data_IF_392474547278
#
_entry.id   IF_392474547278
#
_cell.length_a   1.000
_cell.length_b   1.000
_cell.length_c   1.000
_cell.angle_alpha   90.00
_cell.angle_beta   90.00
_cell.angle_gamma   90.00
#
_symmetry.space_group_name_H-M   'P 1'
#
loop_
_entity.id
_entity.type
_entity.pdbx_description
1 polymer ?
#
# COMPACT_ATOMS: atom_id res chain seq x y z
N UNK A 1 -72.26 -22.61 22.64
CA UNK A 1 -71.75 -21.97 22.94
C UNK A 1 -70.74 -22.25 23.97
N UNK A 2 -69.15 -22.29 23.67
CA UNK A 2 -68.45 -21.82 22.59
C UNK A 2 -67.01 -22.80 22.24
N UNK A 3 -66.87 -23.19 20.57
CA UNK A 3 -66.03 -23.64 20.14
C UNK A 3 -64.85 -22.65 21.11
N UNK A 4 -63.45 -23.71 21.01
CA UNK A 4 -61.96 -23.53 21.53
C UNK A 4 -61.87 -23.37 19.81
N UNK A 5 -60.51 -22.42 19.75
CA UNK A 5 -59.87 -22.13 18.11
C UNK A 5 -58.41 -22.03 18.92
N UNK A 6 -57.63 -23.28 18.29
CA UNK A 6 -56.78 -22.92 18.08
C UNK A 6 -55.77 -21.90 17.18
N UNK A 7 -55.04 -21.15 17.15
CA UNK A 7 -54.88 -19.96 16.77
C UNK A 7 -52.98 -20.18 16.56
N UNK A 8 -53.00 -20.97 15.40
CA UNK A 8 -51.41 -21.41 14.79
C UNK A 8 -50.88 -20.15 14.34
N UNK A 9 -49.95 -19.94 15.08
CA UNK A 9 -49.02 -18.35 15.39
C UNK A 9 -48.57 -18.84 13.61
N UNK A 10 -48.73 -18.56 12.28
CA UNK A 10 -48.00 -18.66 11.29
C UNK A 10 -46.98 -16.93 11.34
N UNK A 11 -45.96 -17.23 11.99
CA UNK A 11 -45.49 -16.25 11.42
C UNK A 11 -44.39 -16.69 10.83
N UNK A 12 -44.49 -15.71 9.54
CA UNK A 12 -43.45 -16.74 8.07
C UNK A 12 -41.95 -16.36 8.72
N UNK A 13 -41.36 -17.47 8.77
CA UNK A 13 -40.04 -17.57 9.08
C UNK A 13 -39.45 -17.32 7.61
N UNK A 14 -38.93 -16.21 7.95
CA UNK A 14 -37.78 -15.76 6.56
C UNK A 14 -36.93 -16.50 6.41
N UNK A 15 -36.44 -17.35 5.17
CA UNK A 15 -35.48 -18.51 5.63
C UNK A 15 -34.15 -17.47 4.96
N UNK A 16 -33.17 -16.90 5.66
CA UNK A 16 -32.07 -16.21 4.83
C UNK A 16 -31.38 -17.19 3.66
N UNK A 17 -31.13 -16.80 2.34
CA UNK A 17 -30.87 -16.80 1.17
C UNK A 17 -29.54 -17.92 1.22
N UNK A 18 -29.49 -19.06 0.67
CA UNK A 18 -28.23 -19.49 0.49
C UNK A 18 -27.16 -18.51 0.73
N UNK A 19 -27.19 -17.49 -0.31
CA UNK A 19 -26.33 -16.42 -0.56
C UNK A 19 -25.90 -15.44 0.68
N UNK A 20 -26.97 -15.18 1.24
CA UNK A 20 -26.73 -14.06 2.79
C UNK A 20 -26.42 -14.61 4.02
N UNK A 21 -26.64 -16.20 4.06
CA UNK A 21 -26.50 -17.24 4.91
C UNK A 21 -24.45 -17.44 4.65
N UNK A 22 -24.05 -17.55 3.33
CA UNK A 22 -22.80 -17.48 2.82
C UNK A 22 -21.63 -16.05 3.51
N UNK A 23 -22.67 -15.29 3.36
CA UNK A 23 -22.36 -13.72 3.82
C UNK A 23 -21.86 -13.71 4.74
N UNK A 24 -22.84 -13.72 5.47
CA UNK A 24 -23.14 -13.85 7.12
C UNK A 24 -21.79 -14.32 7.84
N UNK A 25 -21.88 -15.75 7.88
CA UNK A 25 -20.66 -16.69 8.01
C UNK A 25 -19.22 -16.29 7.39
N UNK A 26 -19.29 -16.02 6.12
CA UNK A 26 -17.51 -15.37 5.80
C UNK A 26 -17.85 -14.10 6.47
N UNK A 27 -18.61 -13.09 6.80
CA UNK A 27 -18.30 -12.02 7.45
C UNK A 27 -18.13 -12.01 9.42
N UNK A 28 -18.65 -13.18 9.77
CA UNK A 28 -18.75 -13.16 10.95
C UNK A 28 -16.94 -13.97 10.96
N UNK A 29 -16.84 -14.72 10.35
CA UNK A 29 -15.12 -15.72 10.38
C UNK A 29 -14.56 -14.29 9.72
N UNK A 30 -14.85 -13.73 9.59
CA UNK A 30 -13.49 -12.74 9.03
C UNK A 30 -13.48 -11.38 10.33
N UNK A 31 -14.70 -11.35 10.57
CA UNK A 31 -14.19 -10.21 11.80
C UNK A 31 -13.57 -11.07 13.00
N UNK A 32 -13.90 -12.23 13.47
CA UNK A 32 -13.33 -13.07 14.18
C UNK A 32 -11.99 -13.80 13.96
N UNK A 33 -11.15 -13.77 12.84
CA UNK A 33 -10.19 -13.52 13.09
C UNK A 33 -8.91 -12.04 13.47
N UNK A 34 -10.17 -11.26 12.41
CA UNK A 34 -9.78 -9.76 12.62
C UNK A 34 -9.28 -9.92 14.09
N UNK A 35 -10.33 -9.85 15.13
CA UNK A 35 -10.95 -9.79 16.23
C UNK A 35 -9.33 -10.39 17.36
N UNK A 36 -9.09 -11.49 16.72
CA UNK A 36 -7.66 -12.16 17.55
C UNK A 36 -6.38 -11.77 17.24
N UNK A 37 -6.12 -11.51 15.94
CA UNK A 37 -5.11 -10.68 15.19
C UNK A 37 -4.62 -9.07 15.57
N UNK A 38 -5.59 -8.31 16.18
CA UNK A 38 -5.77 -7.13 16.84
C UNK A 38 -5.75 -7.71 18.27
N UNK A 39 -6.14 -8.53 19.16
CA UNK A 39 -5.61 -9.06 20.15
C UNK A 39 -3.64 -9.21 20.20
N UNK A 40 -3.54 -10.19 19.39
CA UNK A 40 -2.05 -10.16 19.36
C UNK A 40 -1.05 -9.43 19.14
N UNK A 41 -1.24 -8.76 18.15
CA UNK A 41 -0.95 -7.11 17.60
C UNK A 41 -1.02 -6.15 19.52
N UNK A 42 -1.68 -6.32 20.05
CA UNK A 42 -2.12 -5.22 21.30
C UNK A 42 -1.24 -6.09 22.48
N UNK A 43 -1.11 -7.16 22.23
CA UNK A 43 -0.46 -7.96 23.33
C UNK A 43 0.94 -7.48 23.24
N UNK A 44 1.78 -7.48 21.94
CA UNK A 44 2.99 -7.74 21.63
C UNK A 44 3.81 -6.28 20.74
N UNK A 45 3.36 -5.24 20.27
CA UNK A 45 3.58 -3.79 20.00
C UNK A 45 5.08 -4.09 19.27
N UNK A 46 5.85 -4.10 19.94
CA UNK A 46 7.22 -4.46 19.52
C UNK A 46 7.84 -5.73 18.82
N UNK A 47 7.20 -6.63 18.84
CA UNK A 47 7.40 -7.94 17.89
C UNK A 47 6.49 -7.78 16.63
N UNK A 48 5.27 -6.94 17.07
CA UNK A 48 4.33 -7.22 15.72
C UNK A 48 4.82 -5.70 15.10
N UNK A 49 5.81 -4.33 15.66
CA UNK A 49 6.75 -3.55 14.46
C UNK A 49 7.30 -4.15 13.87
N UNK A 50 7.88 -5.25 14.06
CA UNK A 50 9.44 -5.92 13.52
C UNK A 50 9.14 -6.70 12.10
N UNK A 51 7.86 -7.34 12.75
CA UNK A 51 6.97 -8.34 11.95
C UNK A 51 6.51 -7.53 10.63
N UNK A 52 5.37 -6.19 10.73
CA UNK A 52 5.45 -4.69 9.83
C UNK A 52 6.51 -4.92 9.43
N UNK A 53 7.84 -4.27 9.68
CA UNK A 53 8.59 -3.76 9.17
C UNK A 53 9.19 -4.89 7.85
N UNK A 54 9.76 -6.07 8.11
CA UNK A 54 9.63 -7.27 7.49
C UNK A 54 8.59 -7.06 6.02
N UNK A 55 7.43 -7.49 6.40
CA UNK A 55 6.59 -6.69 5.58
C UNK A 55 6.36 -5.64 4.60
N UNK A 56 6.84 -4.76 4.69
CA UNK A 56 6.81 -3.14 4.12
C UNK A 56 7.87 -3.47 3.64
N UNK A 57 9.13 -4.04 4.07
CA UNK A 57 10.36 -4.10 2.88
C UNK A 57 9.84 -4.68 1.91
N UNK A 58 9.23 -6.38 2.23
CA UNK A 58 8.94 -7.26 0.77
C UNK A 58 8.27 -6.61 0.21
N UNK A 59 7.11 -5.46 0.24
CA UNK A 59 6.15 -4.86 -0.12
C UNK A 59 7.02 -4.00 -0.84
N UNK A 60 7.80 -3.40 -0.40
CA UNK A 60 8.99 -2.01 -0.97
C UNK A 60 9.61 -2.58 -2.46
N UNK A 61 10.12 -3.88 -2.30
CA UNK A 61 10.81 -4.77 -3.46
C UNK A 61 9.91 -5.69 -4.32
N UNK A 62 8.31 -5.61 -4.04
CA UNK A 62 7.48 -5.54 -4.99
C UNK A 62 7.01 -4.61 -5.89
N UNK A 63 6.69 -3.15 -5.30
CA UNK A 63 6.54 -1.99 -6.20
C UNK A 63 7.92 -1.56 -6.57
N UNK A 64 9.01 -1.63 -6.24
CA UNK A 64 9.86 -1.34 -6.80
C UNK A 64 10.38 -2.31 -8.40
N UNK A 65 10.04 -3.40 -8.32
CA UNK A 65 10.49 -5.03 -9.27
C UNK A 65 8.92 -3.99 -10.33
N UNK A 66 8.04 -3.88 -10.34
CA UNK A 66 6.61 -3.41 -10.88
C UNK A 66 6.72 -1.88 -11.57
N UNK A 67 7.43 -0.93 -10.43
CA UNK A 67 7.61 0.34 -11.21
C UNK A 67 8.27 0.53 -12.08
N UNK A 68 7.59 1.41 -13.33
CA UNK A 68 8.40 1.69 -15.14
C UNK A 68 7.87 3.42 -14.50
N UNK A 69 9.50 3.92 -14.47
CA UNK A 69 8.88 5.60 -14.86
C UNK A 69 8.43 5.72 -16.02
N UNK A 70 7.26 7.03 -15.88
CA UNK A 70 6.73 7.35 -17.22
C UNK A 70 7.86 8.85 -17.46
N UNK A 71 8.77 8.60 -18.63
CA UNK A 71 9.82 9.79 -18.78
C UNK A 71 9.24 10.66 -19.73
N UNK A 72 7.98 11.63 -18.77
CA UNK A 72 7.80 12.72 -19.21
C UNK A 72 7.33 13.56 -17.52
N UNK A 73 8.00 15.04 -17.68
CA UNK A 73 8.18 15.78 -17.07
C UNK A 73 6.74 16.53 -16.52
N UNK A 74 5.67 16.16 -17.41
CA UNK A 74 3.98 16.71 -17.13
C UNK A 74 4.01 15.77 -15.93
N UNK A 75 3.94 14.64 -15.86
CA UNK A 75 3.24 13.53 -15.07
C UNK A 75 4.16 12.65 -13.98
N UNK A 76 5.22 12.71 -14.32
CA UNK A 76 6.52 11.58 -13.53
C UNK A 76 6.16 12.38 -12.42
N UNK A 77 6.49 13.14 -11.83
CA UNK A 77 6.20 13.42 -10.40
C UNK A 77 4.89 13.22 -9.54
N UNK A 78 4.09 13.56 -10.53
CA UNK A 78 2.74 13.02 -9.59
C UNK A 78 2.38 11.30 -9.71
N UNK A 79 2.55 10.62 -10.87
CA UNK A 79 2.82 9.70 -10.61
C UNK A 79 3.60 8.43 -9.86
N UNK A 80 5.23 9.23 -9.81
CA UNK A 80 5.55 8.36 -8.67
C UNK A 80 5.16 9.09 -7.17
N UNK A 81 4.70 10.24 -6.77
CA UNK A 81 4.19 10.60 -5.98
C UNK A 81 2.93 10.09 -5.28
N UNK A 82 2.24 9.17 -6.15
CA UNK A 82 1.06 8.37 -6.21
C UNK A 82 1.88 6.96 -5.29
N UNK A 83 2.97 6.19 -5.41
CA UNK A 83 3.23 4.80 -4.94
C UNK A 83 3.77 5.38 -3.82
N UNK A 84 4.26 7.05 -3.02
CA UNK A 84 4.66 7.23 -2.17
C UNK A 84 3.21 7.46 -1.01
N UNK A 85 2.28 7.79 -1.70
CA UNK A 85 0.82 8.41 -0.74
C UNK A 85 0.21 7.23 -0.34
N UNK A 86 -0.23 6.64 -1.55
CA UNK A 86 -1.58 5.39 -1.37
C UNK A 86 -1.14 4.45 -0.30
N UNK A 87 0.24 3.56 -0.44
CA UNK A 87 0.19 2.69 0.73
C UNK A 87 0.72 3.33 2.06
N UNK A 88 1.23 4.47 2.31
CA UNK A 88 1.22 5.26 3.61
C UNK A 88 -0.13 5.81 4.20
N UNK A 89 -0.75 6.30 3.28
CA UNK A 89 -2.51 6.20 4.01
C UNK A 89 -3.05 5.10 4.13
N UNK A 90 -2.93 3.98 3.23
CA UNK A 90 -3.26 2.58 3.60
C UNK A 90 -2.88 1.94 5.00
N UNK A 91 -1.63 1.86 5.05
CA UNK A 91 -1.05 1.41 6.23
C UNK A 91 -1.36 1.99 7.09
N UNK A 92 -1.80 3.48 7.11
CA UNK A 92 -2.41 4.45 8.48
C UNK A 92 -3.71 4.39 8.45
N UNK A 93 -4.33 4.00 7.61
CA UNK A 93 -6.31 3.81 7.65
C UNK A 93 -6.32 2.30 8.80
N UNK A 94 -5.46 1.54 8.00
CA UNK A 94 -5.50 0.29 8.53
C UNK A 94 -5.22 0.16 10.16
N UNK A 95 -3.73 0.93 10.50
CA UNK A 95 -3.75 1.36 11.87
C UNK A 95 -5.10 1.69 13.09
N UNK A 96 -5.72 3.02 12.12
CA UNK A 96 -6.08 3.31 12.99
C UNK A 96 -7.70 2.89 12.80
N UNK A 97 -7.52 1.57 11.90
CA UNK A 97 -9.32 1.23 12.14
C UNK A 97 -8.99 -0.34 13.18
N UNK A 98 -7.40 -0.64 12.79
CA UNK A 98 -7.48 -1.76 13.97
C UNK A 98 -7.68 -1.08 15.93
N UNK A 99 -6.77 -0.10 15.31
CA UNK A 99 -6.40 0.47 17.21
C UNK A 99 -7.98 1.14 17.41
N UNK A 100 -8.98 1.54 16.56
CA UNK A 100 -10.44 2.09 16.86
C UNK A 100 -9.86 3.74 17.21
N UNK A 101 -10.49 4.38 16.54
CA UNK A 101 -10.65 5.85 16.06
C UNK A 101 -10.43 7.11 17.22
N UNK A 102 -10.72 6.16 18.76
CA UNK A 102 -10.08 6.94 19.40
C UNK A 102 -9.17 7.63 20.27
N UNK A 103 -8.17 6.92 19.65
CA UNK A 103 -6.98 7.58 20.19
C UNK A 103 -5.74 7.13 18.99
N UNK A 104 -5.52 8.77 18.58
CA UNK A 104 -4.46 8.58 17.43
C UNK A 104 -3.07 8.75 18.64
N UNK A 105 -2.09 7.60 18.06
CA UNK A 105 -1.19 7.21 19.18
C UNK A 105 0.12 7.63 18.06
N UNK A 106 1.38 7.76 18.53
CA UNK A 106 2.21 8.12 17.36
C UNK A 106 2.70 6.31 16.74
N UNK A 107 2.26 5.64 17.38
CA UNK A 107 2.79 4.05 16.92
C UNK A 107 1.69 3.81 15.61
N UNK A 108 0.99 4.67 15.86
CA UNK A 108 -0.12 4.31 14.30
C UNK A 108 0.54 5.04 13.01
N UNK A 109 1.42 6.32 13.47
CA UNK A 109 2.20 6.74 12.38
C UNK A 109 3.72 5.53 11.96
N UNK A 110 3.79 4.65 12.92
CA UNK A 110 5.09 4.09 12.88
C UNK A 110 4.82 3.30 11.36
N UNK A 111 3.87 2.69 11.26
CA UNK A 111 4.06 1.97 9.44
C UNK A 111 4.23 3.51 8.34
N UNK A 112 3.67 4.20 8.14
CA UNK A 112 3.78 5.21 7.37
C UNK A 112 5.03 5.55 7.62
N UNK A 113 5.31 5.87 8.08
CA UNK A 113 7.06 6.49 8.38
C UNK A 113 7.70 5.37 7.71
N UNK A 114 8.05 4.25 8.43
CA UNK A 114 8.54 2.97 7.78
C UNK A 114 8.54 3.14 6.75
N UNK A 115 7.67 2.81 6.22
CA UNK A 115 7.55 2.52 4.37
C UNK A 115 7.94 4.29 3.69
N UNK A 116 8.05 5.47 4.00
CA UNK A 116 8.28 6.42 3.28
C UNK A 116 9.88 6.52 3.78
N UNK A 117 10.23 5.91 4.77
CA UNK A 117 11.68 5.56 5.12
C UNK A 117 12.32 4.85 3.76
N UNK A 118 11.70 3.36 4.01
CA UNK A 118 11.90 2.51 3.11
C UNK A 118 12.31 2.58 1.32
N UNK A 119 11.32 3.70 0.85
CA UNK A 119 11.02 4.14 -0.63
C UNK A 119 11.93 5.24 -0.67
N UNK A 120 11.91 6.13 0.36
CA UNK A 120 13.30 7.14 -0.02
C UNK A 120 14.36 6.79 0.48
N UNK A 121 15.08 5.20 1.04
CA UNK A 121 15.71 4.89 0.59
C UNK A 121 16.30 3.97 -0.63
N UNK A 122 15.39 3.34 -0.85
CA UNK A 122 15.52 2.91 -2.72
C UNK A 122 15.96 3.93 -3.68
N UNK A 123 15.63 5.26 -3.29
CA UNK A 123 15.97 6.29 -4.50
C UNK A 123 15.26 6.67 -5.65
N UNK A 124 14.83 5.25 -6.15
CA UNK A 124 14.52 5.18 -7.53
C UNK A 124 13.25 5.93 -7.95
N UNK A 125 12.82 5.69 -7.45
CA UNK A 125 10.62 6.85 -7.49
C UNK A 125 11.24 8.37 -6.88
N UNK A 126 12.43 8.61 -6.01
CA UNK A 126 12.83 10.07 -6.04
C UNK A 126 13.13 10.55 -6.92
N UNK A 127 14.17 9.48 -7.82
CA UNK A 127 15.14 10.38 -8.71
C UNK A 127 13.69 10.26 -10.21
N UNK A 128 12.96 9.32 -10.13
CA UNK A 128 11.41 9.46 -11.36
C UNK A 128 11.14 11.16 -11.06
N UNK A 129 10.93 11.32 -9.50
CA UNK A 129 10.06 12.99 -9.55
C UNK A 129 10.74 13.70 -9.42
N UNK A 130 12.30 13.65 -9.39
CA UNK A 130 13.15 14.67 -9.81
C UNK A 130 13.55 15.38 -10.96
N UNK A 131 13.51 13.80 -12.02
CA UNK A 131 13.49 13.89 -13.59
C UNK A 131 12.81 15.08 -13.84
N UNK A 132 13.31 16.03 -14.15
CA UNK A 132 12.68 17.04 -15.44
C UNK A 132 12.64 17.27 -17.21
N UNK A 133 13.69 16.17 -17.59
CA UNK A 133 13.98 15.97 -18.91
C UNK A 133 12.90 14.70 -19.53
N UNK A 134 12.33 14.56 -20.89
CA UNK A 134 11.56 13.13 -21.41
C UNK A 134 12.68 12.34 -22.22
N UNK A 135 12.62 11.39 -21.86
CA UNK A 135 12.66 10.06 -22.21
C UNK A 135 12.54 8.53 -22.57
N UNK A 136 13.09 7.85 -23.12
CA UNK A 136 12.85 6.63 -22.75
C UNK A 136 13.23 5.77 -21.64
N UNK A 137 12.03 4.91 -21.05
CA UNK A 137 12.75 4.11 -19.86
C UNK A 137 13.57 3.03 -20.38
N UNK A 138 14.63 2.82 -19.44
CA UNK A 138 15.70 1.80 -20.09
C UNK A 138 15.75 1.25 -18.48
N UNK A 139 16.51 -0.24 -18.80
CA UNK A 139 17.02 -0.52 -17.35
C UNK A 139 18.34 -1.39 -18.30
N UNK A 140 19.56 -0.40 -17.45
CA UNK A 140 20.69 -1.46 -17.72
C UNK A 140 21.48 -2.31 -16.69
N UNK A 141 21.74 -3.24 -17.21
CA UNK A 141 22.11 -4.23 -16.70
C UNK A 141 24.09 -4.67 -16.38
N UNK A 142 24.35 -3.60 -15.44
CA UNK A 142 25.55 -3.24 -14.89
C UNK A 142 25.86 -3.22 -13.81
N UNK A 143 26.32 -4.65 -13.32
CA UNK A 143 26.94 -4.81 -11.62
C UNK A 143 25.60 -4.47 -10.81
N UNK A 144 25.00 -3.61 -10.78
CA UNK A 144 23.57 -3.33 -10.18
C UNK A 144 22.77 -2.69 -11.16
N UNK A 145 21.94 -3.33 -11.30
CA UNK A 145 20.52 -2.93 -12.81
C UNK A 145 19.67 -1.54 -12.19
N UNK A 146 20.63 -0.61 -13.25
CA UNK A 146 20.06 1.00 -12.88
C UNK A 146 18.72 1.45 -14.02
N UNK A 147 17.32 1.52 -13.47
CA UNK A 147 16.54 2.01 -13.51
C UNK A 147 16.43 3.56 -13.99
N UNK A 148 16.50 4.23 -14.92
CA UNK A 148 16.15 5.46 -15.48
C UNK A 148 15.99 5.61 -16.59
N UNK A 149 15.83 6.93 -17.29
CA UNK A 149 15.33 7.94 -18.44
C UNK A 149 16.31 8.23 -18.76
N UNK A 150 16.39 7.74 -20.16
CA UNK A 150 17.05 7.74 -21.28
C UNK A 150 16.71 8.68 -22.31
N UNK A 151 17.39 10.29 -22.62
CA UNK A 151 16.70 11.26 -23.22
C UNK A 151 16.62 10.64 -24.55
N UNK A 152 15.69 10.97 -25.58
CA UNK A 152 15.53 10.83 -27.02
C UNK A 152 16.27 12.20 -27.59
N UNK A 153 17.51 12.29 -27.67
CA UNK A 153 18.53 13.12 -28.41
C UNK A 153 17.95 14.56 -28.55
N UNK A 154 17.85 15.33 -27.34
CA UNK A 154 17.83 16.89 -27.88
C UNK A 154 18.72 17.33 -27.61
N UNK A 155 19.44 18.35 -28.99
CA UNK A 155 20.76 18.60 -29.27
C UNK A 155 21.94 19.37 -28.30
N UNK A 156 21.26 19.64 -26.92
CA UNK A 156 22.25 20.47 -25.95
C UNK A 156 22.70 19.94 -25.00
N UNK A 157 22.87 18.60 -24.61
CA UNK A 157 23.12 18.12 -23.54
C UNK A 157 23.97 16.59 -23.56
N UNK A 158 24.95 16.18 -23.47
CA UNK A 158 25.73 14.99 -23.42
C UNK A 158 24.93 13.77 -22.56
N UNK A 159 24.20 12.67 -23.33
CA UNK A 159 23.98 11.30 -22.19
C UNK A 159 24.91 10.92 -21.07
N UNK A 160 26.08 11.44 -20.97
CA UNK A 160 26.65 11.40 -19.94
C UNK A 160 26.50 12.31 -18.54
N UNK A 161 26.52 13.09 -18.78
CA UNK A 161 26.16 14.80 -17.89
C UNK A 161 24.75 14.14 -17.69
N UNK A 162 23.71 14.13 -18.53
CA UNK A 162 22.48 13.35 -17.84
C UNK A 162 22.56 12.24 -16.77
N UNK A 163 22.92 11.11 -16.95
CA UNK A 163 23.42 9.91 -16.30
C UNK A 163 24.02 10.40 -15.17
N UNK A 164 25.12 11.29 -15.10
CA UNK A 164 26.12 11.78 -13.33
C UNK A 164 24.66 12.70 -12.67
N UNK A 165 24.10 13.41 -13.76
CA UNK A 165 23.05 13.92 -13.02
C UNK A 165 21.89 13.23 -12.51
N UNK A 166 21.64 12.17 -12.80
CA UNK A 166 20.68 11.33 -12.23
C UNK A 166 20.98 10.94 -11.03
N UNK A 167 22.30 10.37 -11.79
CA UNK A 167 23.19 9.25 -10.19
C UNK A 167 23.78 10.28 -8.80
N UNK A 168 23.47 11.45 -9.45
CA UNK A 168 23.10 12.51 -7.91
C UNK A 168 22.10 12.50 -7.21
N UNK A 169 20.55 11.98 -7.60
CA UNK A 169 19.97 12.03 -7.43
C UNK A 169 19.34 10.56 -6.63
N UNK A 170 20.39 10.00 -6.45
CA UNK A 170 20.33 8.44 -5.81
C UNK A 170 21.25 8.98 -4.64
N UNK A 171 20.44 8.50 -3.48
CA UNK A 171 21.52 9.50 -2.18
C UNK A 171 21.94 7.96 -1.66
#
# INVERSE_FOLDING_TARGET
>A
MTRSRELTDDTPTFVPSQWERKGVVSMGSRQQWLTRLKNELSNSPLVSNVAFGFILMGLEKLVELDFECPCNPAWNGLFSSAFFIIPAVMAFALMMIIQGCRTVSLSSFVPAVVWLILLFLDGQYFACAMTDWHGRFVIVDKAAPQKWCEPIQEESVTPQELMLRSQRLFV
#
